data_IF_425631276074
#
_entry.id   IF_425631276074
#
_cell.length_a   1.000
_cell.length_b   1.000
_cell.length_c   1.000
_cell.angle_alpha   90.00
_cell.angle_beta   90.00
_cell.angle_gamma   90.00
#
_symmetry.space_group_name_H-M   'P 1'
#
loop_
_entity.id
_entity.type
_entity.pdbx_description
1 polymer ?
#
# COMPACT_ATOMS: atom_id res chain seq x y z
N UNK A 1 6.34 24.61 -3.83
CA UNK A 1 5.87 23.57 -4.08
C UNK A 1 6.49 22.71 -4.45
N UNK A 2 6.59 21.19 -3.94
CA UNK A 2 7.39 20.35 -4.15
C UNK A 2 5.66 19.38 -4.84
N UNK A 3 6.96 19.12 -5.77
CA UNK A 3 6.39 17.84 -6.84
C UNK A 3 5.36 16.45 -5.99
N UNK A 4 4.36 16.30 -6.17
CA UNK A 4 4.11 14.93 -5.39
C UNK A 4 4.22 13.68 -5.28
N UNK A 5 4.96 13.40 -6.21
CA UNK A 5 5.46 12.33 -6.69
C UNK A 5 6.88 11.89 -5.69
N UNK A 6 7.76 13.26 -5.83
CA UNK A 6 8.73 13.18 -4.78
C UNK A 6 8.21 13.79 -3.54
N UNK A 7 7.18 14.20 -2.97
CA UNK A 7 6.55 14.32 -1.96
C UNK A 7 6.40 12.87 -1.54
N UNK A 8 5.64 11.96 -2.02
CA UNK A 8 5.13 10.44 -1.90
C UNK A 8 6.71 10.05 -2.15
N UNK A 9 7.89 10.10 -2.69
CA UNK A 9 8.75 9.63 -2.26
C UNK A 9 9.73 9.19 -0.71
N UNK A 10 9.66 10.55 -0.26
CA UNK A 10 10.27 11.18 0.93
C UNK A 10 9.03 10.61 2.06
N UNK A 11 8.03 10.72 1.50
CA UNK A 11 7.08 9.70 2.91
C UNK A 11 7.36 8.57 3.20
N UNK A 12 7.64 7.73 1.97
CA UNK A 12 8.30 5.94 1.61
C UNK A 12 9.04 5.54 2.43
N UNK A 13 10.12 6.21 1.41
CA UNK A 13 11.70 5.99 1.75
C UNK A 13 12.13 7.65 2.18
N UNK A 14 11.71 7.63 3.53
CA UNK A 14 12.01 8.97 4.32
C UNK A 14 13.79 9.29 4.60
N UNK A 15 14.23 10.31 4.12
CA UNK A 15 14.97 11.55 4.54
C UNK A 15 15.09 11.79 6.01
N UNK A 16 16.01 12.20 6.79
CA UNK A 16 15.79 12.75 7.97
C UNK A 16 14.46 13.92 8.37
N UNK A 17 14.49 14.21 7.63
CA UNK A 17 13.47 15.21 7.67
C UNK A 17 11.73 14.62 7.69
N UNK A 18 11.65 13.69 7.33
CA UNK A 18 10.55 13.07 7.28
C UNK A 18 10.05 11.57 7.48
N UNK A 19 10.99 11.41 8.32
CA UNK A 19 10.84 10.18 9.21
C UNK A 19 9.62 9.68 10.36
N UNK A 20 8.65 11.07 10.45
CA UNK A 20 7.60 11.11 11.03
C UNK A 20 6.83 10.42 10.63
N UNK A 21 6.21 10.27 9.08
CA UNK A 21 5.38 9.51 8.55
C UNK A 21 5.63 8.11 8.83
N UNK A 22 6.96 7.33 8.90
CA UNK A 22 7.15 5.83 8.68
C UNK A 22 6.93 5.29 10.30
N UNK A 23 7.26 6.13 11.23
CA UNK A 23 7.06 5.90 12.49
C UNK A 23 5.63 6.45 12.63
N UNK A 24 4.81 7.31 12.14
CA UNK A 24 3.34 7.05 12.54
C UNK A 24 2.81 6.27 11.93
N UNK A 25 2.71 5.62 10.54
CA UNK A 25 1.92 4.85 10.39
C UNK A 25 2.59 2.98 11.25
N UNK A 26 3.32 3.01 12.20
CA UNK A 26 3.69 1.81 12.81
C UNK A 26 2.95 2.14 14.90
N UNK A 27 2.48 3.22 14.83
CA UNK A 27 2.28 3.57 16.33
C UNK A 27 1.80 2.86 17.07
N UNK A 28 0.95 1.97 17.08
CA UNK A 28 0.08 0.82 17.75
C UNK A 28 0.94 0.04 18.54
N UNK A 29 1.61 -0.37 17.83
CA UNK A 29 2.70 -1.68 18.39
C UNK A 29 1.93 -2.77 17.96
N UNK A 30 2.47 -4.33 18.02
CA UNK A 30 1.19 -5.51 17.66
C UNK A 30 0.35 -5.74 18.67
N UNK A 31 -0.40 -5.62 17.97
CA UNK A 31 -2.29 -5.93 18.74
C UNK A 31 -2.49 -7.28 18.48
N UNK A 32 -2.29 -8.31 17.57
CA UNK A 32 -2.46 -9.28 17.15
C UNK A 32 -1.77 -9.41 15.90
N UNK A 33 -1.82 -11.04 15.16
CA UNK A 33 -1.06 -11.36 14.07
C UNK A 33 -1.45 -10.22 13.26
N UNK A 34 -2.92 -9.94 12.73
CA UNK A 34 -3.22 -9.29 11.60
C UNK A 34 -2.92 -7.87 11.85
N UNK A 35 -2.54 -7.29 13.32
CA UNK A 35 -2.24 -5.74 13.11
C UNK A 35 -0.85 -5.56 14.02
N UNK A 36 -0.08 -6.27 13.82
CA UNK A 36 1.71 -6.21 13.71
C UNK A 36 1.71 -5.06 13.10
N UNK A 37 3.30 -4.18 13.75
CA UNK A 37 3.64 -3.01 13.11
C UNK A 37 4.09 -3.10 11.78
N UNK A 38 4.22 -4.05 11.54
CA UNK A 38 4.44 -3.89 9.56
C UNK A 38 3.18 -4.41 8.66
N UNK A 39 2.32 -5.18 9.15
CA UNK A 39 0.59 -5.38 8.72
C UNK A 39 0.12 -3.88 8.28
N UNK A 40 0.29 -2.78 9.82
CA UNK A 40 -0.18 -1.53 10.35
C UNK A 40 0.48 -0.53 8.68
N UNK A 41 2.05 -1.02 8.49
CA UNK A 41 2.70 0.18 7.66
C UNK A 41 1.41 -0.46 6.51
N UNK A 42 1.76 -2.05 6.07
CA UNK A 42 0.81 -2.05 4.77
C UNK A 42 -0.42 -1.49 4.56
N UNK A 43 -1.12 -1.93 5.13
CA UNK A 43 -2.42 -1.30 5.07
C UNK A 43 -2.97 0.03 5.09
N UNK A 44 -1.77 1.33 5.68
CA UNK A 44 -1.89 2.24 5.81
C UNK A 44 -1.40 2.92 4.58
N UNK A 45 -0.02 2.03 3.78
CA UNK A 45 0.39 2.82 2.76
C UNK A 45 -0.88 2.04 1.43
N UNK A 46 -1.32 1.25 1.28
CA UNK A 46 -2.17 0.13 0.63
C UNK A 46 -3.31 1.73 0.71
N UNK A 47 -3.97 1.93 1.78
CA UNK A 47 -5.18 2.80 2.10
C UNK A 47 -4.28 4.30 1.19
N UNK A 48 -3.88 4.80 1.81
CA UNK A 48 -3.14 6.24 1.77
C UNK A 48 -2.78 6.37 0.50
N UNK A 49 -1.82 5.65 -0.61
CA UNK A 49 -1.71 5.95 -1.98
C UNK A 49 -2.26 4.74 -3.29
N UNK A 50 -2.58 3.93 -2.68
CA UNK A 50 -3.35 3.31 -3.49
C UNK A 50 -4.94 2.72 -3.47
N UNK A 51 -5.45 3.61 -2.76
CA UNK A 51 -7.07 3.66 -2.23
C UNK A 51 -6.64 1.84 -2.15
N UNK A 52 -6.72 1.33 -1.63
CA UNK A 52 -6.70 -0.22 -1.41
C UNK A 52 -6.90 -0.51 0.08
N UNK A 53 -8.12 -1.56 0.59
CA UNK A 53 -8.66 -1.92 1.83
C UNK A 53 -7.76 -3.13 1.64
N UNK A 54 -6.71 -3.25 2.59
CA UNK A 54 -6.09 -4.63 2.95
C UNK A 54 -6.34 -5.46 4.31
N UNK A 55 -7.25 -5.13 5.32
CA UNK A 55 -7.95 -4.91 6.64
C UNK A 55 -8.12 -6.88 6.37
N UNK A 56 -9.40 -6.79 5.51
CA UNK A 56 -9.63 -8.49 5.24
C UNK A 56 -8.71 -9.09 5.25
N UNK A 57 -7.65 -8.94 3.76
CA UNK A 57 -6.50 -9.79 3.44
C UNK A 57 -5.79 -9.86 4.70
N UNK A 58 -5.18 -8.88 5.71
CA UNK A 58 -4.07 -9.23 6.98
C UNK A 58 -4.66 -10.11 7.61
N UNK A 59 -5.60 -10.87 7.60
CA UNK A 59 -6.51 -11.85 8.89
C UNK A 59 -6.62 -13.35 7.95
N UNK A 60 -7.24 -13.46 6.47
CA UNK A 60 -8.00 -14.40 5.88
C UNK A 60 -7.64 -14.04 4.17
N UNK A 61 -8.33 -14.41 3.39
CA UNK A 61 -8.39 -13.86 2.04
C UNK A 61 -9.32 -12.99 1.43
N UNK A 62 -9.70 -11.64 1.39
CA UNK A 62 -10.25 -10.81 0.97
C UNK A 62 -12.03 -11.79 0.52
N UNK A 63 -13.14 -11.29 1.43
CA UNK A 63 -15.22 -11.55 0.58
C UNK A 63 -14.75 -10.54 0.07
N UNK A 64 -14.39 -9.33 0.36
CA UNK A 64 -15.16 -8.16 -0.43
C UNK A 64 -14.26 -7.28 -1.97
N UNK A 65 -12.69 -8.33 -1.91
CA UNK A 65 -11.94 -7.84 -2.86
C UNK A 65 -10.87 -9.47 -3.64
N UNK A 66 -10.65 -8.92 -4.48
CA UNK A 66 -9.57 -10.47 -4.91
C UNK A 66 -8.27 -10.42 -3.85
N UNK A 67 -7.71 -9.30 -2.99
CA UNK A 67 -6.86 -9.45 -2.22
C UNK A 67 -6.29 -10.90 -1.17
N UNK A 68 -5.29 -11.06 -1.14
CA UNK A 68 -5.49 -12.72 -0.51
C UNK A 68 -4.29 -12.19 0.57
N UNK A 69 -4.43 -13.38 1.79
CA UNK A 69 -3.77 -13.25 2.71
C UNK A 69 -2.12 -13.41 2.40
N UNK A 70 -1.58 -14.27 1.49
CA UNK A 70 -0.09 -14.41 0.86
C UNK A 70 0.18 -13.19 0.42
N UNK A 71 -0.83 -12.23 -0.42
CA UNK A 71 -0.46 -10.79 -0.71
C UNK A 71 0.03 -9.73 0.12
N UNK A 72 -1.13 -10.05 0.99
CA UNK A 72 -1.21 -8.66 2.10
C UNK A 72 0.15 -8.43 3.40
N UNK A 73 0.26 -10.27 3.30
CA UNK A 73 1.91 -10.34 3.96
C UNK A 73 3.29 -10.30 3.21
N UNK A 74 3.02 -10.52 2.12
CA UNK A 74 4.15 -10.45 1.33
C UNK A 74 4.68 -8.66 0.77
N UNK A 75 3.71 -7.66 1.49
CA UNK A 75 3.92 -6.20 1.23
C UNK A 75 3.97 -6.01 2.53
N UNK A 76 3.35 -6.55 3.46
CA UNK A 76 3.64 -6.17 4.57
C UNK A 76 5.39 -6.33 4.92
N UNK A 77 5.73 -7.50 4.33
CA UNK A 77 7.09 -8.02 4.50
C UNK A 77 8.47 -7.20 4.40
N UNK A 78 8.02 -5.91 3.30
CA UNK A 78 8.81 -5.36 2.97
C UNK A 78 8.97 -4.22 4.34
N UNK A 79 8.25 -4.12 5.13
CA UNK A 79 8.57 -3.28 5.99
C UNK A 79 9.36 -4.07 6.75
N UNK A 80 9.66 -4.87 7.45
CA UNK A 80 9.99 -6.17 8.23
C UNK A 80 11.56 -6.11 8.23
N UNK A 81 12.67 -5.81 9.23
CA UNK A 81 13.62 -6.43 9.21
C UNK A 81 13.87 -7.85 9.04
N UNK A 82 12.80 -8.76 9.46
CA UNK A 82 12.56 -10.30 9.71
C UNK A 82 11.45 -10.99 9.07
N UNK A 83 12.08 -12.04 8.36
CA UNK A 83 10.89 -12.48 7.63
C UNK A 83 9.53 -12.88 8.39
N UNK A 84 8.41 -12.63 7.93
CA UNK A 84 6.91 -12.76 8.66
C UNK A 84 6.60 -14.29 8.41
N UNK A 85 6.06 -14.54 9.66
CA UNK A 85 5.19 -16.15 9.40
C UNK A 85 3.83 -15.76 9.13
N UNK A 86 2.95 -16.01 8.38
CA UNK A 86 1.87 -15.96 7.52
C UNK A 86 1.04 -16.63 9.01
N UNK A 87 0.41 -15.46 9.27
CA UNK A 87 -0.90 -15.99 10.47
C UNK A 87 -2.27 -15.60 9.21
N UNK A 88 -3.11 -16.71 9.58
CA UNK A 88 -4.92 -16.77 9.12
C UNK A 88 -5.13 -16.83 10.77
N UNK A 89 -6.04 -15.49 10.70
CA UNK A 89 -6.32 -14.60 11.77
C UNK A 89 -5.17 -14.83 13.04
N UNK A 90 -4.85 -15.32 14.17
CA UNK A 90 -3.86 -15.22 15.09
C UNK A 90 -3.18 -16.79 15.41
N UNK A 91 -3.74 -17.72 13.97
CA UNK A 91 -3.05 -18.66 14.05
C UNK A 91 -1.78 -19.21 13.00
N UNK A 92 -0.77 -19.20 13.13
CA UNK A 92 0.38 -19.04 12.68
C UNK A 92 0.13 -20.59 11.57
N UNK A 93 0.98 -20.46 10.13
CA UNK A 93 0.63 -21.45 9.32
C UNK A 93 1.55 -22.25 9.14
N UNK A 94 2.26 -22.17 9.41
CA UNK A 94 3.86 -22.65 9.17
C UNK A 94 4.46 -22.30 7.55
N UNK A 95 3.91 -21.00 7.02
CA UNK A 95 4.66 -20.76 6.22
C UNK A 95 5.24 -18.90 6.44
N UNK A 96 6.31 -18.56 5.35
CA UNK A 96 7.10 -18.06 5.32
C UNK A 96 6.47 -16.80 4.62
N UNK A 97 6.54 -15.74 4.43
CA UNK A 97 5.78 -14.91 3.62
C UNK A 97 7.11 -13.88 2.88
N UNK A 98 6.70 -14.02 1.06
CA UNK A 98 7.14 -13.08 0.12
C UNK A 98 7.95 -11.99 0.42
N UNK A 99 8.61 -11.41 0.02
CA UNK A 99 8.49 -9.66 -0.73
C UNK A 99 8.49 -9.42 -1.70
N UNK A 100 7.12 -9.06 -2.02
CA UNK A 100 6.34 -8.73 -3.00
C UNK A 100 5.69 -7.25 -3.11
N UNK A 101 5.91 -6.06 -3.93
CA UNK A 101 4.84 -5.34 -4.25
C UNK A 101 3.33 -6.05 -4.64
N UNK A 102 2.15 -5.15 -4.48
CA UNK A 102 1.12 -5.99 -4.68
C UNK A 102 1.07 -5.76 -6.13
N UNK A 103 1.00 -4.78 -7.10
CA UNK A 103 1.33 -4.75 -8.29
C UNK A 103 2.39 -5.69 -9.48
N UNK A 104 2.53 -6.97 -9.20
CA UNK A 104 3.71 -7.59 -9.38
C UNK A 104 4.23 -7.03 -10.97
N UNK A 105 3.28 -6.49 -11.74
CA UNK A 105 3.74 -6.34 -13.02
C UNK A 105 4.08 -5.50 -13.85
N UNK A 106 4.91 -4.37 -12.33
CA UNK A 106 5.53 -2.92 -11.70
C UNK A 106 6.98 -3.41 -11.72
N UNK A 107 7.67 -4.97 -10.89
CA UNK A 107 8.49 -5.44 -11.05
C UNK A 107 8.66 -5.79 -9.40
N UNK A 108 9.72 -5.89 -9.36
CA UNK A 108 10.31 -6.90 -8.22
C UNK A 108 11.33 -6.31 -7.06
N UNK A 109 10.79 -6.62 -5.90
CA UNK A 109 12.11 -5.67 -5.09
C UNK A 109 12.83 -7.17 -4.77
N UNK A 110 13.96 -6.50 -4.61
CA UNK A 110 14.98 -6.84 -4.35
C UNK A 110 14.58 -7.83 -2.37
N UNK A 111 14.24 -9.11 -2.32
CA UNK A 111 13.87 -9.47 -1.06
C UNK A 111 14.98 -9.29 -0.12
N UNK A 112 16.66 -9.35 -0.46
CA UNK A 112 17.65 -9.62 0.39
C UNK A 112 18.08 -8.59 0.92
N UNK A 113 17.77 -7.11 0.29
CA UNK A 113 17.85 -5.64 0.59
C UNK A 113 17.61 -5.76 2.21
N UNK A 114 18.40 -4.68 3.05
CA UNK A 114 17.97 -4.04 3.76
C UNK A 114 16.55 -3.24 3.91
N UNK A 115 15.79 -2.88 4.91
CA UNK A 115 14.46 -2.40 4.91
C UNK A 115 14.42 -1.20 4.36
N UNK A 116 15.38 -0.55 4.76
CA UNK A 116 15.78 1.02 3.83
C UNK A 116 15.62 1.06 2.65
N UNK A 117 16.59 0.30 1.76
CA UNK A 117 16.54 0.06 0.35
C UNK A 117 15.73 -0.84 0.07
N UNK A 118 14.65 -1.79 0.54
CA UNK A 118 13.45 -2.23 -0.05
C UNK A 118 12.17 -0.55 0.01
N UNK A 119 12.26 -0.19 1.14
CA UNK A 119 11.16 1.11 0.96
C UNK A 119 11.80 2.07 -0.03
N UNK A 120 12.91 2.54 -0.10
CA UNK A 120 13.30 2.91 -1.74
C UNK A 120 12.44 2.40 -2.65
N UNK A 121 13.03 1.36 -3.00
CA UNK A 121 12.36 0.62 -4.34
C UNK A 121 11.34 0.41 -4.08
N UNK A 122 10.07 0.42 -3.21
CA UNK A 122 9.06 0.40 -2.85
C UNK A 122 8.71 2.13 -3.26
N UNK A 123 8.94 3.21 -2.69
CA UNK A 123 8.71 4.39 -3.41
C UNK A 123 8.96 4.51 -4.91
N UNK A 124 9.86 4.25 -5.35
CA UNK A 124 10.10 3.90 -6.58
C UNK A 124 9.14 3.37 -7.89
N UNK A 125 8.68 2.15 -7.20
CA UNK A 125 7.35 1.76 -7.88
C UNK A 125 6.66 2.85 -7.72
N UNK A 126 5.53 2.88 -6.26
CA UNK A 126 4.69 3.52 -6.11
C UNK A 126 4.22 5.06 -7.20
N UNK A 127 5.79 5.38 -7.18
CA UNK A 127 5.40 6.94 -8.40
C UNK A 127 5.90 6.75 -9.55
N UNK A 128 5.81 5.42 -10.20
CA UNK A 128 5.91 5.79 -11.50
C UNK A 128 4.58 5.89 -12.63
N UNK A 129 4.89 6.35 -13.49
CA UNK A 129 4.19 6.64 -14.05
C UNK A 129 3.02 5.62 -15.13
N UNK A 130 3.84 4.15 -15.36
CA UNK A 130 3.54 3.17 -15.12
C UNK A 130 2.47 2.39 -14.40
N UNK A 131 2.38 2.71 -13.17
CA UNK A 131 1.55 2.69 -12.16
C UNK A 131 -0.18 3.04 -12.22
N UNK A 132 0.45 4.68 -12.42
CA UNK A 132 -0.90 5.59 -12.31
C UNK A 132 -1.96 5.02 -11.39
N UNK A 133 -1.99 4.23 -10.51
CA UNK A 133 -2.83 3.64 -9.16
C UNK A 133 -2.52 5.12 -8.16
N UNK A 134 -1.64 5.58 -7.96
CA UNK A 134 -0.93 6.52 -7.22
C UNK A 134 -1.36 7.92 -7.34
N UNK A 135 -1.62 8.37 -8.58
CA UNK A 135 -2.66 9.31 -9.63
C UNK A 135 -3.81 9.71 -9.12
N UNK A 136 -4.48 8.13 -9.77
CA UNK A 136 -5.75 8.21 -9.96
C UNK A 136 -6.32 8.41 -8.72
N UNK A 137 -5.88 7.53 -7.80
CA UNK A 137 -6.18 7.86 -6.11
C UNK A 137 -5.97 9.03 -5.74
N UNK A 138 -5.45 10.01 -5.83
CA UNK A 138 -5.24 11.11 -5.94
C UNK A 138 -6.24 12.14 -6.35
N UNK A 139 -6.61 11.85 -7.65
CA UNK A 139 -7.33 12.94 -8.45
C UNK A 139 -9.14 12.58 -7.94
N UNK A 140 -9.32 10.89 -7.74
CA UNK A 140 -10.89 10.24 -7.51
C UNK A 140 -10.87 11.40 -6.18
N UNK A 141 -9.93 11.47 -4.87
CA UNK A 141 -10.27 12.08 -3.58
C UNK A 141 -10.75 13.47 -4.54
N UNK A 142 -9.72 14.26 -4.95
CA UNK A 142 -10.23 15.71 -5.40
C UNK A 142 -11.10 15.54 -6.03
N UNK A 143 -11.39 14.96 -6.92
CA UNK A 143 -13.17 14.82 -7.57
C UNK A 143 -13.56 14.86 -6.60
N UNK A 144 -13.80 13.93 -5.86
CA UNK A 144 -15.08 13.29 -4.74
C UNK A 144 -15.38 14.71 -3.95
N UNK A 145 -14.04 15.70 -3.42
CA UNK A 145 -14.26 16.94 -2.59
C UNK A 145 -14.71 17.68 -3.78
N UNK A 146 -14.94 17.75 -4.35
CA UNK A 146 -14.76 18.97 -5.61
C UNK A 146 -16.30 18.58 -6.07
N UNK A 147 -16.74 17.60 -6.97
CA UNK A 147 -18.17 17.45 -6.86
C UNK A 147 -18.53 16.94 -6.42
N UNK A 148 -18.64 16.76 -5.23
CA UNK A 148 -19.78 15.33 -3.98
C UNK A 148 -19.62 14.29 -4.29
N UNK A 149 -18.67 13.58 -5.66
CA UNK A 149 -18.77 12.05 -5.29
C UNK A 149 -17.95 11.91 -6.36
N UNK A 150 -17.03 10.71 -5.90
CA UNK A 150 -15.84 10.43 -6.95
C UNK A 150 -16.08 9.80 -8.21
N UNK A 151 -14.92 9.87 -8.88
CA UNK A 151 -15.21 9.06 -10.10
C UNK A 151 -15.12 7.34 -10.02
N UNK A 152 -14.43 7.03 -9.58
CA UNK A 152 -14.91 5.84 -8.32
C UNK A 152 -15.20 5.56 -7.58
N UNK A 153 -16.08 4.69 -7.12
CA UNK A 153 -17.12 4.84 -5.56
C UNK A 153 -17.02 3.38 -4.92
N UNK A 154 -16.47 3.23 -3.96
CA UNK A 154 -16.45 3.94 -2.55
C UNK A 154 -14.74 4.69 -2.97
N UNK A 155 -15.04 6.21 -2.34
CA UNK A 155 -13.86 7.23 -2.96
C UNK A 155 -12.53 6.60 -2.77
N UNK A 156 -12.37 5.58 -1.55
CA UNK A 156 -11.10 4.91 -1.48
C UNK A 156 -11.22 3.09 -1.51
N UNK A 157 -12.18 2.69 -2.73
CA UNK A 157 -11.57 1.56 -3.16
C UNK A 157 -11.48 1.27 -4.68
N UNK A 158 -10.00 1.91 -4.59
CA UNK A 158 -10.19 2.08 -6.55
C UNK A 158 -9.58 1.13 -7.39
N UNK A 159 -10.60 -0.70 -6.39
CA UNK A 159 -10.57 -1.37 -7.21
C UNK A 159 -12.15 -1.72 -8.07
N UNK A 160 -12.52 -0.74 -7.94
CA UNK A 160 -14.13 -1.01 -8.39
C UNK A 160 -13.58 0.03 -10.03
N UNK A 161 -14.82 -0.06 -10.82
CA UNK A 161 -14.60 0.62 -11.62
C UNK A 161 -14.90 1.65 -12.14
N UNK A 162 -14.28 2.66 -12.40
CA UNK A 162 -14.96 4.33 -12.67
C UNK A 162 -15.91 4.09 -13.47
N UNK A 163 -16.81 5.83 -13.63
CA UNK A 163 -17.90 5.35 -14.25
C UNK A 163 -17.32 6.37 -15.59
N UNK A 164 -16.81 7.02 -15.44
CA UNK A 164 -15.51 7.28 -16.58
C UNK A 164 -14.02 6.99 -16.58
N UNK A 165 -13.68 5.99 -17.60
CA UNK A 165 -11.93 5.69 -17.20
C UNK A 165 -11.19 6.77 -17.78
N UNK A 166 -11.95 7.32 -19.17
CA UNK A 166 -11.18 8.37 -19.86
C UNK A 166 -10.84 9.60 -19.29
N UNK A 167 -11.88 10.18 -18.69
CA UNK A 167 -11.67 11.25 -17.53
C UNK A 167 -10.89 11.15 -16.17
N UNK A 168 -11.31 9.80 -15.56
CA UNK A 168 -9.79 9.30 -14.51
C UNK A 168 -8.28 9.44 -15.32
N UNK A 169 -8.30 8.93 -16.00
CA UNK A 169 -7.06 8.98 -17.20
C UNK A 169 -6.47 10.27 -17.23
N UNK A 170 -7.16 11.27 -17.99
CA UNK A 170 -6.87 12.26 -18.56
C UNK A 170 -6.62 13.30 -17.49
N UNK A 171 -6.88 12.75 -16.17
CA UNK A 171 -6.76 13.96 -15.30
C UNK A 171 -5.40 13.27 -13.98
N UNK A 172 -5.13 12.12 -14.35
CA UNK A 172 -4.23 11.15 -13.45
C UNK A 172 -2.61 11.82 -14.67
#
# INVERSE_FOLDING_TARGET
>A
NKPYNIFVKELISPAKESQGFIQGIKWRGTINASQRTEMQAAQNVAQVFLGLNLKCASCHDSFISDWKLEEAYAFANIFSDTTLEINRCDKPTGKMAGRKILFQELGEINAEAVTSERLKQLADFLVQPKDGRLYRTLVNRIWAQLMGRGIIEPVDVMDNEPWSQDLLDWLA
#
